data_IF_258780350787
#
_entry.id   IF_258780350787
#
_cell.length_a   1.000
_cell.length_b   1.000
_cell.length_c   1.000
_cell.angle_alpha   90.00
_cell.angle_beta   90.00
_cell.angle_gamma   90.00
#
_symmetry.space_group_name_H-M   'P 1'
#
loop_
_entity.id
_entity.type
_entity.pdbx_description
1 polymer ?
#
# COMPACT_ATOMS: atom_id res chain seq x y z
N UNK A 1 27.10 32.03 -16.99
CA UNK A 1 27.22 31.97 -15.38
C UNK A 1 26.18 31.68 -14.94
N UNK A 2 25.75 31.35 -13.91
CA UNK A 2 24.77 30.87 -13.38
C UNK A 2 23.33 29.88 -14.32
N UNK A 3 23.39 28.61 -14.64
CA UNK A 3 22.36 27.67 -13.32
C UNK A 3 21.69 27.95 -13.06
N UNK A 4 20.32 27.57 -13.60
CA UNK A 4 19.25 27.86 -13.39
C UNK A 4 18.27 26.66 -12.70
N UNK A 5 18.97 26.43 -11.44
CA UNK A 5 18.72 25.07 -10.76
C UNK A 5 17.65 24.41 -10.78
N UNK A 6 17.68 23.43 -11.09
CA UNK A 6 17.05 22.49 -10.74
C UNK A 6 16.89 21.95 -9.32
N UNK A 7 15.47 23.34 -8.92
CA UNK A 7 15.58 22.66 -7.39
C UNK A 7 13.91 21.92 -7.58
N UNK A 8 14.07 20.64 -7.66
CA UNK A 8 13.27 19.66 -7.84
C UNK A 8 12.93 19.10 -6.29
N UNK A 9 12.49 20.15 -5.40
CA UNK A 9 12.61 19.66 -4.26
C UNK A 9 11.60 19.93 -3.80
N UNK A 10 10.05 19.92 -4.32
CA UNK A 10 9.20 19.27 -3.54
C UNK A 10 9.15 17.79 -3.06
N UNK A 11 9.54 17.61 -1.94
CA UNK A 11 9.95 16.54 -1.48
C UNK A 11 8.06 15.76 -1.69
N UNK A 12 7.90 15.51 -2.79
CA UNK A 12 6.28 14.55 -3.44
C UNK A 12 6.99 13.14 -2.65
N UNK A 13 6.84 12.62 -1.64
CA UNK A 13 6.67 11.34 -0.99
C UNK A 13 5.57 10.65 -0.69
N UNK A 14 5.41 9.32 -1.92
CA UNK A 14 4.49 8.26 -1.90
C UNK A 14 5.03 6.52 -0.71
N UNK A 15 4.47 7.12 0.21
CA UNK A 15 4.51 5.65 1.48
C UNK A 15 3.23 4.88 1.12
N UNK A 16 3.58 3.48 0.25
CA UNK A 16 2.51 2.46 0.26
C UNK A 16 3.18 1.19 1.06
N UNK A 17 2.42 0.74 2.00
CA UNK A 17 2.56 -0.53 2.14
C UNK A 17 1.60 -1.25 2.60
N UNK A 18 1.62 -2.37 1.77
CA UNK A 18 0.90 -3.51 1.62
C UNK A 18 1.33 -5.06 2.57
N UNK A 19 0.52 -5.36 3.20
CA UNK A 19 1.22 -6.75 3.68
C UNK A 19 -0.21 -7.53 3.59
N UNK A 20 0.10 -9.19 3.78
CA UNK A 20 -1.14 -10.23 3.71
C UNK A 20 -0.42 -11.04 4.36
N UNK A 21 -1.60 -11.79 5.11
CA UNK A 21 -1.23 -12.84 6.26
C UNK A 21 -2.30 -13.87 6.31
N UNK A 22 -2.16 -15.58 5.98
CA UNK A 22 -2.73 -16.30 6.09
C UNK A 22 -3.32 -16.20 7.55
N UNK A 23 -4.86 -16.23 7.89
CA UNK A 23 -5.51 -16.44 8.83
C UNK A 23 -5.65 -18.06 9.27
N UNK A 24 -6.26 -18.48 8.30
CA UNK A 24 -6.09 -20.23 8.40
C UNK A 24 -6.10 -20.75 7.43
N UNK A 25 -5.75 -21.89 7.32
CA UNK A 25 -5.77 -22.77 6.42
C UNK A 25 -6.13 -24.12 7.25
N UNK A 26 -7.20 -24.83 6.46
CA UNK A 26 -7.04 -26.10 6.16
C UNK A 26 -6.35 -27.08 6.59
N UNK A 27 -6.66 -28.29 7.80
CA UNK A 27 -5.61 -29.62 7.52
C UNK A 27 -5.01 -30.60 5.84
N UNK A 28 -6.32 -30.44 5.29
CA UNK A 28 -6.19 -30.54 3.90
C UNK A 28 -5.83 -29.48 2.47
N UNK A 29 -5.14 -28.28 3.27
CA UNK A 29 -4.54 -27.42 2.69
C UNK A 29 -6.01 -26.84 1.21
N UNK A 30 -6.71 -27.41 1.21
CA UNK A 30 -8.10 -27.01 0.09
C UNK A 30 -8.59 -25.90 0.21
N UNK A 31 -8.77 -25.36 1.50
CA UNK A 31 -9.45 -23.95 1.94
C UNK A 31 -8.47 -23.26 2.89
N UNK A 32 -7.88 -22.16 2.14
CA UNK A 32 -7.13 -20.59 2.92
C UNK A 32 -8.30 -19.75 2.86
N UNK A 33 -7.82 -18.94 4.06
CA UNK A 33 -8.62 -18.08 4.56
C UNK A 33 -7.50 -16.68 4.97
N UNK A 34 -7.22 -15.63 3.75
CA UNK A 34 -6.13 -14.66 4.10
C UNK A 34 -6.57 -13.49 4.70
N UNK A 35 -6.18 -12.56 5.34
CA UNK A 35 -6.34 -11.47 5.42
C UNK A 35 -5.24 -10.22 4.24
N UNK A 36 -5.38 -9.24 3.62
CA UNK A 36 -4.45 -8.16 3.18
C UNK A 36 -5.05 -7.07 3.77
N UNK A 37 -3.90 -6.31 4.31
CA UNK A 37 -4.12 -4.68 4.58
C UNK A 37 -3.43 -3.97 3.33
N UNK A 38 -3.87 -2.66 3.15
CA UNK A 38 -3.27 -1.61 2.16
C UNK A 38 -3.50 -0.39 2.57
N UNK A 39 -1.55 0.18 3.22
CA UNK A 39 -2.10 2.26 3.39
C UNK A 39 -1.16 2.61 2.35
N UNK A 40 -1.77 4.03 2.07
CA UNK A 40 -0.70 4.82 1.22
C UNK A 40 -0.99 6.05 1.48
N UNK A 41 0.26 6.97 1.86
CA UNK A 41 -0.28 8.26 2.09
C UNK A 41 1.06 8.72 1.04
N UNK A 42 0.52 10.61 0.41
CA UNK A 42 0.95 10.91 -0.25
C UNK A 42 1.43 12.09 0.23
N UNK A 43 2.80 12.05 0.62
CA UNK A 43 3.50 13.64 1.59
C UNK A 43 3.67 14.67 0.43
N UNK A 44 3.65 15.61 0.30
CA UNK A 44 4.30 16.81 -0.18
C UNK A 44 3.86 17.32 -1.86
N UNK A 45 2.68 17.40 -1.60
CA UNK A 45 1.85 17.89 -3.20
C UNK A 45 1.84 19.38 -2.92
N UNK A 46 2.06 20.49 -4.01
CA UNK A 46 1.95 21.74 -4.49
C UNK A 46 0.95 22.42 -4.16
N UNK A 47 -0.83 21.67 -2.95
CA UNK A 47 -1.52 21.80 -2.63
C UNK A 47 -1.74 21.47 -1.10
N UNK A 48 -0.82 20.60 -0.47
CA UNK A 48 -0.51 20.23 0.96
C UNK A 48 -0.99 18.75 0.72
N UNK A 49 -1.10 18.20 1.73
CA UNK A 49 -0.96 16.55 2.52
C UNK A 49 -2.00 15.96 1.55
N UNK A 50 -2.19 15.30 0.91
CA UNK A 50 -3.18 14.23 0.25
C UNK A 50 -3.55 13.17 1.32
N UNK A 51 -5.22 12.89 1.84
CA UNK A 51 -5.57 12.38 2.84
C UNK A 51 -4.83 10.94 2.38
N UNK A 52 -4.42 10.12 3.54
CA UNK A 52 -3.97 8.64 3.20
C UNK A 52 -5.29 8.06 2.95
N UNK A 53 -5.09 6.93 1.78
CA UNK A 53 -5.75 5.80 1.89
C UNK A 53 -5.83 4.57 2.50
N UNK A 54 -6.84 3.81 2.88
CA UNK A 54 -6.65 2.80 3.37
C UNK A 54 -7.42 1.46 2.87
N UNK A 55 -7.35 0.35 3.15
CA UNK A 55 -8.15 -0.48 2.37
C UNK A 55 -7.46 -2.13 3.32
N UNK A 56 -8.61 -2.87 3.57
CA UNK A 56 -8.54 -4.58 4.32
C UNK A 56 -9.34 -5.40 2.76
N UNK A 57 -8.76 -6.48 3.34
CA UNK A 57 -9.21 -7.42 2.35
C UNK A 57 -9.43 -8.73 2.60
N UNK A 58 -10.43 -9.72 2.65
CA UNK A 58 -10.34 -11.32 3.55
C UNK A 58 -10.69 -11.47 1.77
N UNK A 59 -9.82 -12.55 1.67
CA UNK A 59 -9.45 -13.22 0.61
C UNK A 59 -9.60 -14.65 0.86
N UNK A 60 -10.43 -15.43 0.52
CA UNK A 60 -11.12 -16.60 0.10
C UNK A 60 -10.96 -17.75 -1.07
N UNK A 61 -9.65 -18.74 -0.58
CA UNK A 61 -9.24 -19.27 -1.60
C UNK A 61 -9.35 -20.89 -1.25
N UNK A 62 -10.13 -21.51 -2.11
CA UNK A 62 -10.92 -22.63 -1.97
C UNK A 62 -10.01 -23.78 -3.67
N UNK A 63 -9.48 -24.69 -3.28
CA UNK A 63 -8.51 -25.28 -4.29
C UNK A 63 -9.22 -26.80 -4.36
N UNK A 64 -9.48 -27.02 -5.55
CA UNK A 64 -9.95 -28.53 -5.58
C UNK A 64 -9.76 -29.50 -6.31
#
# INVERSE_FOLDING_TARGET
MLDGGHTKDQWCHDIHVQAQAPLWTSDNGRLEVDVAAKYGQHLGALYGNSPPSYGGAGIYRFRF
#
